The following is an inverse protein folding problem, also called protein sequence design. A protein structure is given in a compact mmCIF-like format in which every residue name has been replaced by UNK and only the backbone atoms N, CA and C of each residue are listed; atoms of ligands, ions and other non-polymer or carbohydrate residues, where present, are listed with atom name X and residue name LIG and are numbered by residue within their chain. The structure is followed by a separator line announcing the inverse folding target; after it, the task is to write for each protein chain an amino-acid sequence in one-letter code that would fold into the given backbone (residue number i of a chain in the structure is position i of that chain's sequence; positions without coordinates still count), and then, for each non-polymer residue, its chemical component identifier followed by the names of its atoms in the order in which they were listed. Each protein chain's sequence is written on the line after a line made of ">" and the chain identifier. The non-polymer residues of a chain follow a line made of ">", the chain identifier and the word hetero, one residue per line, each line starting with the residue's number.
data_IF_024146907374
#
_entry.id   IF_024146907374
#
_cell.length_a   1.000
_cell.length_b   1.000
_cell.length_c   1.000
_cell.angle_alpha   90.00
_cell.angle_beta   90.00
_cell.angle_gamma   90.00
#
_symmetry.space_group_name_H-M   'P 1'
#
loop_
_entity.id
_entity.type
_entity.pdbx_description
1 polymer ?
#
# COMPACT_ATOMS: atom_id res chain seq x y z
N UNK A 1 -22.73 -12.74 21.44
CA UNK A 1 -21.34 -12.89 20.85
C UNK A 1 -19.52 -12.77 22.09
N UNK A 2 -18.81 -13.32 21.93
CA UNK A 2 -18.24 -13.29 23.16
C UNK A 2 -16.44 -12.46 22.06
N UNK A 3 -16.13 -11.79 22.72
CA UNK A 3 -15.28 -11.25 21.71
C UNK A 3 -13.67 -11.45 23.08
N UNK A 4 -12.48 -12.00 22.20
CA UNK A 4 -11.43 -11.85 22.86
C UNK A 4 -10.48 -11.66 22.12
N UNK A 5 -9.23 -11.00 23.25
CA UNK A 5 -8.01 -10.32 23.07
C UNK A 5 -7.04 -11.73 22.37
N UNK A 6 -6.00 -11.05 21.40
CA UNK A 6 -5.34 -12.30 20.83
C UNK A 6 -4.38 -11.81 21.85
N UNK A 7 -3.84 -13.26 22.35
CA UNK A 7 -2.89 -12.87 23.43
C UNK A 7 -2.20 -14.94 23.37
N UNK A 8 -2.79 -15.48 22.80
CA UNK A 8 -2.31 -16.45 22.65
C UNK A 8 -2.35 -17.96 21.04
N UNK A 9 -1.79 -18.72 21.13
CA UNK A 9 -1.22 -19.25 19.86
C UNK A 9 -2.53 -19.40 18.69
N UNK A 10 -3.74 -19.84 19.76
CA UNK A 10 -5.21 -19.92 19.28
C UNK A 10 -5.73 -18.95 18.24
N UNK A 11 -6.08 -17.82 19.30
CA UNK A 11 -6.51 -16.59 19.04
C UNK A 11 -5.39 -16.03 17.76
N UNK A 12 -4.26 -16.13 18.02
CA UNK A 12 -3.42 -15.66 16.51
C UNK A 12 -3.49 -16.46 15.14
N UNK A 13 -3.99 -17.59 15.41
CA UNK A 13 -4.32 -18.44 14.23
C UNK A 13 -5.72 -18.10 13.58
N UNK A 14 -6.72 -17.73 14.64
CA UNK A 14 -8.03 -17.75 14.46
C UNK A 14 -8.33 -16.24 13.46
N UNK A 15 -7.55 -15.43 14.31
CA UNK A 15 -7.21 -13.66 13.63
C UNK A 15 -6.58 -13.94 12.04
N UNK A 16 -5.64 -14.57 12.33
CA UNK A 16 -5.09 -14.74 10.60
C UNK A 16 -5.71 -15.62 9.80
N UNK A 17 -6.81 -16.67 9.79
CA UNK A 17 -7.65 -17.41 8.58
C UNK A 17 -9.33 -16.77 8.99
N UNK A 18 -9.76 -16.04 9.60
CA UNK A 18 -10.78 -15.72 9.16
C UNK A 18 -11.17 -14.96 7.88
N UNK A 19 -10.51 -14.21 7.49
CA UNK A 19 -10.24 -13.57 5.70
C UNK A 19 -10.49 -14.38 5.09
N UNK A 20 -9.40 -15.94 5.08
CA UNK A 20 -9.45 -16.95 4.28
C UNK A 20 -11.20 -17.55 3.99
N UNK A 21 -11.85 -17.39 5.17
CA UNK A 21 -13.24 -18.21 5.44
C UNK A 21 -14.37 -17.22 4.72
N UNK A 22 -14.01 -15.78 5.06
CA UNK A 22 -15.18 -14.69 4.77
C UNK A 22 -14.85 -14.30 3.04
N UNK A 23 -13.75 -14.46 2.69
CA UNK A 23 -13.69 -14.82 1.21
C UNK A 23 -13.30 -15.94 0.62
N UNK A 24 -13.56 -17.10 1.01
CA UNK A 24 -13.68 -18.00 -0.12
C UNK A 24 -14.39 -18.39 -1.05
N UNK A 25 -15.42 -17.54 -1.39
CA UNK A 25 -15.72 -17.71 -2.32
C UNK A 25 -15.98 -16.60 -4.07
N UNK A 26 -14.71 -15.65 -3.41
CA UNK A 26 -14.34 -14.14 -4.34
C UNK A 26 -12.74 -14.43 -4.79
N UNK A 27 -13.30 -14.67 -6.01
CA UNK A 27 -12.31 -14.78 -7.10
C UNK A 27 -10.97 -13.70 -6.68
N UNK A 28 -11.00 -12.94 -6.53
CA UNK A 28 -10.12 -11.70 -6.73
C UNK A 28 -9.88 -11.35 -5.49
N UNK A 29 -10.25 -12.13 -4.41
CA UNK A 29 -9.02 -12.34 -3.27
C UNK A 29 -7.85 -12.65 -3.22
N UNK A 30 -6.57 -12.14 -2.98
CA UNK A 30 -5.40 -12.74 -2.50
C UNK A 30 -5.11 -12.88 -1.09
N UNK A 31 -4.96 -13.52 -0.46
CA UNK A 31 -4.53 -13.92 0.73
C UNK A 31 -3.29 -13.01 0.80
N UNK A 32 -3.15 -12.14 2.38
CA UNK A 32 -1.94 -11.76 2.86
C UNK A 32 -1.08 -12.66 2.76
N UNK A 33 0.25 -12.33 3.24
CA UNK A 33 0.80 -13.44 3.41
C UNK A 33 0.88 -13.46 4.85
N UNK A 34 0.48 -14.54 5.92
CA UNK A 34 0.63 -14.97 7.41
C UNK A 34 1.50 -14.21 8.76
N UNK A 35 2.76 -14.48 7.74
CA UNK A 35 4.42 -14.16 9.10
C UNK A 35 4.09 -12.03 8.41
N UNK A 36 4.12 -11.92 7.49
CA UNK A 36 3.39 -9.91 6.85
C UNK A 36 2.70 -9.86 7.95
N UNK A 37 1.49 -9.91 8.24
CA UNK A 37 0.58 -9.68 9.26
C UNK A 37 0.91 -10.17 10.33
N UNK A 38 1.93 -10.56 10.95
CA UNK A 38 2.18 -11.33 12.21
C UNK A 38 3.19 -10.45 12.80
N UNK A 39 4.54 -10.00 11.51
CA UNK A 39 5.19 -9.14 11.92
C UNK A 39 4.90 -7.50 12.10
N UNK A 40 3.83 -7.78 11.71
CA UNK A 40 2.83 -6.24 12.01
C UNK A 40 2.71 -5.70 14.00
N UNK A 41 2.55 -7.22 14.34
CA UNK A 41 1.61 -7.63 15.99
C UNK A 41 3.66 -7.86 16.69
N UNK A 42 3.99 -7.78 16.25
CA UNK A 42 5.45 -8.49 16.34
C UNK A 42 6.52 -7.34 17.21
N UNK A 43 6.72 -6.61 18.43
CA UNK A 43 7.54 -5.64 18.42
C UNK A 43 9.03 -5.82 18.40
N UNK A 44 9.32 -7.23 18.56
CA UNK A 44 10.63 -7.47 18.05
C UNK A 44 10.92 -6.99 16.50
N UNK A 45 9.98 -6.91 15.53
CA UNK A 45 9.84 -7.24 14.39
C UNK A 45 9.58 -5.55 13.49
N UNK A 46 8.46 -4.94 14.06
CA UNK A 46 7.76 -3.60 14.43
C UNK A 46 8.74 -2.41 14.72
N UNK A 47 9.22 -1.58 14.11
CA UNK A 47 10.05 -0.53 14.65
C UNK A 47 8.81 0.34 15.62
N UNK A 48 7.64 0.40 14.52
CA UNK A 48 6.29 1.47 15.52
C UNK A 48 6.46 1.25 16.85
N UNK A 49 6.52 -0.02 17.66
CA UNK A 49 6.43 -0.06 19.16
C UNK A 49 7.31 0.17 19.92
N UNK A 50 8.34 1.10 19.13
CA UNK A 50 9.40 1.83 19.61
C UNK A 50 8.32 3.42 20.59
N UNK A 51 7.51 3.78 19.78
CA UNK A 51 6.45 4.87 19.91
C UNK A 51 5.15 4.79 19.69
N UNK A 52 4.44 3.68 19.88
CA UNK A 52 3.33 3.26 19.78
C UNK A 52 3.10 1.65 20.42
N UNK A 53 1.63 1.70 20.68
CA UNK A 53 1.10 0.60 21.40
C UNK A 53 0.02 -0.09 20.37
N UNK A 54 -0.06 -1.62 19.91
CA UNK A 54 -0.84 -2.16 19.04
C UNK A 54 -1.48 -3.30 19.85
N UNK A 55 -3.03 -3.63 19.67
CA UNK A 55 -3.61 -4.68 19.92
C UNK A 55 -4.24 -5.08 19.08
N UNK A 56 -5.16 -6.54 19.31
CA UNK A 56 -5.70 -6.84 18.33
C UNK A 56 -6.84 -8.03 18.96
N UNK A 57 -8.31 -8.44 18.36
CA UNK A 57 -9.31 -9.04 19.37
C UNK A 57 -9.82 -9.56 17.97
N UNK A 58 -10.21 -10.84 18.37
CA UNK A 58 -11.26 -11.64 17.61
C UNK A 58 -12.55 -11.65 18.38
N UNK A 59 -13.96 -11.55 17.65
CA UNK A 59 -14.94 -11.67 17.52
C UNK A 59 -15.66 -13.32 17.33
N UNK A 60 -16.17 -13.88 18.15
CA UNK A 60 -16.66 -15.71 17.95
C UNK A 60 -18.27 -15.28 18.37
N UNK A 61 -19.35 -16.19 17.68
CA UNK A 61 -20.23 -16.65 17.67
C UNK A 61 -20.44 -17.46 18.46
N UNK A 62 -21.96 -17.35 19.15
CA UNK A 62 -21.85 -18.82 20.16
C UNK A 62 -21.76 -19.99 20.14
N UNK A 63 -21.45 -20.13 19.00
CA UNK A 63 -20.90 -21.73 18.63
C UNK A 63 -19.46 -21.85 18.84
N UNK A 64 -18.54 -20.78 19.18
CA UNK A 64 -17.32 -20.79 19.22
C UNK A 64 -16.73 -20.61 17.99
N UNK A 65 -17.10 -20.26 16.78
CA UNK A 65 -16.43 -19.81 15.10
C UNK A 65 -16.19 -18.14 15.28
N UNK A 66 -15.08 -17.75 14.82
CA UNK A 66 -15.08 -16.51 14.36
C UNK A 66 -15.34 -15.85 13.66
N UNK A 67 -16.32 -15.09 13.52
CA UNK A 67 -16.97 -14.30 12.86
C UNK A 67 -16.54 -12.86 12.71
N UNK A 68 -15.88 -12.26 13.59
CA UNK A 68 -15.12 -11.29 13.51
C UNK A 68 -13.97 -10.49 13.91
N UNK A 69 -12.77 -9.85 13.35
CA UNK A 69 -11.92 -9.67 13.77
C UNK A 69 -11.45 -7.84 14.03
N UNK A 70 -10.45 -7.50 14.88
CA UNK A 70 -10.33 -6.05 14.74
C UNK A 70 -8.61 -6.05 15.04
N UNK A 71 -7.97 -4.72 14.76
CA UNK A 71 -6.85 -3.89 15.51
C UNK A 71 -7.09 -2.63 15.91
N UNK A 72 -6.41 -2.18 17.18
CA UNK A 72 -6.36 -0.98 17.42
C UNK A 72 -5.29 -0.69 17.64
N UNK A 73 -4.43 0.41 17.48
CA UNK A 73 -3.01 0.70 18.17
C UNK A 73 -3.10 2.71 17.80
N UNK A 74 -2.42 2.99 18.61
CA UNK A 74 -1.67 4.34 18.74
C UNK A 74 -0.44 4.60 18.62
N UNK A 75 -0.17 5.43 17.42
CA UNK A 75 1.45 5.91 16.88
C UNK A 75 1.70 7.47 17.53
N UNK A 76 2.07 6.87 18.84
CA UNK A 76 2.47 8.21 19.68
C UNK A 76 2.92 9.88 18.13
N UNK A 77 3.34 8.95 17.48
CA UNK A 77 4.03 10.05 16.44
C UNK A 77 3.09 10.72 15.46
N UNK A 78 2.14 10.29 15.47
CA UNK A 78 0.89 10.48 14.60
C UNK A 78 -0.26 11.09 14.95
N UNK A 79 -0.81 10.15 15.98
CA UNK A 79 -1.88 10.19 16.84
C UNK A 79 -2.17 12.16 17.07
N UNK A 80 -0.91 13.09 17.91
CA UNK A 80 -1.24 13.95 18.25
C UNK A 80 -0.78 15.15 16.90
N UNK A 81 -0.90 15.11 15.89
CA UNK A 81 -0.71 15.51 15.08
C UNK A 81 -1.96 15.91 14.10
N UNK A 82 -3.49 15.57 14.75
CA UNK A 82 -4.48 15.68 13.93
C UNK A 82 -5.19 17.16 14.99
N UNK A 83 -6.32 17.68 14.62
CA UNK A 83 -6.65 18.77 15.81
C UNK A 83 -7.25 18.00 16.69
N UNK A 84 -7.20 16.62 16.95
CA UNK A 84 -7.77 15.35 18.10
C UNK A 84 -6.88 14.38 18.16
N UNK A 85 -6.50 14.05 19.44
CA UNK A 85 -5.77 12.66 19.53
C UNK A 85 -6.63 12.06 18.95
N UNK A 86 -5.69 11.13 17.90
CA UNK A 86 -6.30 10.11 17.03
C UNK A 86 -6.03 8.80 16.90
N UNK A 87 -6.40 7.71 16.95
CA UNK A 87 -6.03 6.57 17.19
C UNK A 87 -6.22 6.17 15.84
N UNK A 88 -5.45 4.36 15.54
CA UNK A 88 -6.07 3.90 13.99
C UNK A 88 -6.51 2.46 14.48
N UNK A 89 -7.48 2.45 13.85
CA UNK A 89 -7.92 0.61 13.49
C UNK A 89 -7.97 0.49 11.97
N UNK A 90 -7.59 -1.10 12.14
CA UNK A 90 -7.19 -1.73 11.01
C UNK A 90 -7.42 -3.19 11.14
N UNK A 91 -7.37 -4.41 9.57
CA UNK A 91 -7.39 -5.52 10.03
C UNK A 91 -9.16 -6.16 10.25
N UNK A 92 -9.92 -4.61 10.15
CA UNK A 92 -11.27 -5.05 9.95
C UNK A 92 -11.64 -6.26 9.62
N UNK A 93 -12.46 -7.28 9.78
CA UNK A 93 -13.01 -8.34 8.99
C UNK A 93 -14.26 -8.57 9.78
N UNK A 94 -15.52 -8.98 9.37
CA UNK A 94 -16.93 -9.49 10.22
C UNK A 94 -17.63 -10.02 8.81
N UNK A 95 -18.44 -11.16 9.29
CA UNK A 95 -19.72 -11.10 8.38
C UNK A 95 -20.35 -9.95 8.51
N UNK A 96 -21.88 -9.87 7.17
CA UNK A 96 -22.30 -9.01 7.10
C UNK A 96 -23.53 -9.19 7.88
N UNK A 97 -23.36 -8.56 9.45
CA UNK A 97 -23.91 -8.61 10.49
C UNK A 97 -23.73 -6.92 11.20
N UNK A 98 -24.28 -6.40 11.44
CA UNK A 98 -24.26 -4.92 11.91
C UNK A 98 -24.28 -5.20 13.68
N UNK A 99 -24.42 -6.02 14.01
CA UNK A 99 -24.40 -6.25 15.41
C UNK A 99 -23.32 -6.52 16.07
N UNK A 100 -22.17 -7.50 15.43
CA UNK A 100 -21.13 -8.21 14.88
C UNK A 100 -19.89 -6.94 14.67
N UNK A 101 -20.25 -6.01 13.71
CA UNK A 101 -19.32 -4.65 13.63
C UNK A 101 -19.48 -4.00 14.63
N UNK A 102 -20.74 -3.58 15.14
CA UNK A 102 -20.88 -2.84 16.48
C UNK A 102 -19.70 -3.24 17.40
N UNK A 103 -19.67 -3.97 17.73
CA UNK A 103 -18.83 -4.84 19.39
C UNK A 103 -17.21 -4.90 18.70
N UNK A 104 -17.17 -5.05 17.72
CA UNK A 104 -15.50 -4.90 16.97
C UNK A 104 -15.31 -3.20 17.14
N UNK A 105 -16.27 -2.51 16.60
CA UNK A 105 -15.64 -1.11 16.72
C UNK A 105 -15.81 -0.19 17.94
N UNK A 106 -16.58 -0.76 18.96
CA UNK A 106 -17.00 0.04 20.29
C UNK A 106 -15.55 -0.83 21.20
N UNK A 107 -15.31 -2.18 20.59
CA UNK A 107 -14.05 -2.49 21.39
C UNK A 107 -12.78 -1.90 21.51
N UNK A 108 -12.59 -1.65 19.66
CA UNK A 108 -11.50 -0.37 19.72
C UNK A 108 -11.40 0.70 20.20
N UNK A 109 -12.82 1.41 20.02
CA UNK A 109 -13.10 2.77 21.24
C UNK A 109 -12.55 2.42 21.91
N UNK A 110 -13.26 1.81 22.70
CA UNK A 110 -13.29 1.95 24.47
C UNK A 110 -11.64 1.51 24.52
N UNK A 111 -10.85 0.80 23.90
CA UNK A 111 -9.23 0.60 24.33
C UNK A 111 -8.52 2.08 23.88
N UNK A 112 -8.65 2.16 22.79
CA UNK A 112 -8.49 3.91 22.31
C UNK A 112 -8.57 4.87 23.22
N UNK A 113 -9.75 5.34 23.80
CA UNK A 113 -10.18 5.90 24.90
C UNK A 113 -9.65 5.66 25.79
N UNK A 114 -9.52 4.36 26.74
CA UNK A 114 -8.70 4.06 27.24
C UNK A 114 -6.90 4.79 27.16
N UNK A 115 -6.47 4.83 26.23
CA UNK A 115 -4.92 5.64 25.56
C UNK A 115 -5.06 6.94 25.59
N UNK A 116 -6.45 7.57 25.90
CA UNK A 116 -6.61 8.71 25.62
C UNK A 116 -6.66 10.00 24.46
N UNK A 117 -6.99 8.53 23.64
CA UNK A 117 -7.50 9.18 22.27
C UNK A 117 -9.06 9.68 22.25
N UNK A 118 -8.92 10.45 21.45
CA UNK A 118 -10.78 11.07 21.13
C UNK A 118 -11.44 11.01 19.76
N UNK A 119 -10.31 9.76 18.88
CA UNK A 119 -11.07 9.60 17.49
C UNK A 119 -10.70 8.35 17.31
N UNK A 120 -11.24 7.79 16.33
CA UNK A 120 -10.09 6.48 15.43
C UNK A 120 -10.46 6.72 13.81
N UNK A 121 -9.05 6.30 13.45
CA UNK A 121 -9.23 6.54 11.79
C UNK A 121 -9.28 5.10 11.32
N UNK A 122 -9.66 4.70 10.23
CA UNK A 122 -9.90 3.35 9.49
C UNK A 122 -10.44 3.06 7.95
N UNK A 123 -10.21 1.55 7.46
CA UNK A 123 -9.12 0.81 7.73
C UNK A 123 -8.06 1.47 8.03
N UNK A 124 -6.88 1.14 8.40
CA UNK A 124 -5.56 1.65 8.40
C UNK A 124 -4.83 0.83 9.41
N UNK A 125 -3.19 0.87 9.04
CA UNK A 125 -2.15 0.16 9.42
C UNK A 125 -1.43 0.91 10.45
N UNK A 126 -0.70 -0.14 11.74
CA UNK A 126 0.02 -0.01 12.22
C UNK A 126 1.68 -0.01 11.91
N UNK A 127 2.22 0.93 11.22
CA UNK A 127 3.45 0.95 10.41
C UNK A 127 2.84 2.20 9.32
N UNK A 128 3.93 1.48 8.46
CA UNK A 128 4.10 2.76 7.33
C UNK A 128 2.68 2.82 6.48
N UNK A 129 2.40 4.04 5.62
CA UNK A 129 1.03 3.98 4.73
C UNK A 129 1.84 3.37 3.00
N UNK A 130 1.77 2.24 3.26
CA UNK A 130 2.62 1.54 2.01
C UNK A 130 1.83 0.31 1.65
N UNK A 131 0.87 -0.27 2.70
CA UNK A 131 0.51 -1.79 2.72
C UNK A 131 -1.32 -1.40 3.22
N UNK A 132 -2.05 -2.60 2.96
CA UNK A 132 -3.61 -2.69 3.33
C UNK A 132 -4.11 -1.42 3.74
N UNK A 133 -3.98 -0.18 3.17
CA UNK A 133 -4.72 0.94 3.62
C UNK A 133 -6.05 1.15 3.18
N UNK A 134 -7.03 1.75 3.43
CA UNK A 134 -7.99 2.14 3.22
C UNK A 134 -9.02 1.03 2.63
N UNK A 135 -10.34 1.49 2.95
CA UNK A 135 -11.37 0.22 2.75
C UNK A 135 -11.96 0.60 0.97
N UNK A 136 -11.99 -0.43 -0.04
CA UNK A 136 -12.13 -0.76 -0.56
C UNK A 136 -13.52 -0.11 -1.36
N UNK A 137 -13.81 0.53 -2.00
CA UNK A 137 -15.38 1.11 -2.06
C UNK A 137 -15.94 1.37 -3.87
N UNK A 138 -14.74 1.20 -4.45
CA UNK A 138 -15.25 1.08 -5.42
C UNK A 138 -14.00 -0.05 -6.37
N UNK A 139 -14.64 -0.35 -7.68
CA UNK A 139 -13.47 -1.26 -8.23
C UNK A 139 -12.81 -2.52 -8.03
N UNK A 140 -13.95 -3.16 -7.20
CA UNK A 140 -14.02 -4.41 -6.65
C UNK A 140 -13.30 -5.89 -8.30
N UNK A 141 -12.30 -5.44 -7.96
CA UNK A 141 -10.90 -6.40 -9.16
C UNK A 141 -9.90 -7.00 -8.39
N UNK A 142 -9.00 -7.91 -9.08
CA UNK A 142 -7.81 -8.40 -8.06
C UNK A 142 -7.20 -7.35 -7.60
N UNK A 143 -6.57 -7.13 -6.13
CA UNK A 143 -5.66 -5.87 -5.78
C UNK A 143 -4.51 -6.47 -6.18
N UNK A 144 -3.65 -5.28 -6.47
CA UNK A 144 -2.48 -5.10 -6.85
C UNK A 144 -1.31 -5.86 -5.46
N UNK A 145 -0.23 -5.60 -5.48
CA UNK A 145 -0.01 -6.62 -4.30
C UNK A 145 0.44 -5.25 -3.51
N UNK A 146 0.23 -5.25 -2.14
CA UNK A 146 0.02 -4.34 -0.96
C UNK A 146 -1.03 -4.01 -0.93
N UNK A 147 -2.00 -3.92 -1.29
CA UNK A 147 -3.31 -3.08 -1.92
C UNK A 147 -4.20 -3.68 -0.86
N UNK A 148 -5.12 -2.62 -0.41
CA UNK A 148 -6.31 -3.40 -0.07
C UNK A 148 -7.89 -4.05 -0.27
N UNK A 149 -8.17 -5.02 0.32
CA UNK A 149 -9.18 -5.42 -0.70
C UNK A 149 -10.39 -6.26 0.22
N UNK A 150 -11.44 -5.92 0.23
CA UNK A 150 -12.64 -5.81 0.84
C UNK A 150 -14.37 -6.24 0.40
N UNK A 151 -15.13 -7.05 0.79
CA UNK A 151 -16.44 -7.17 0.42
C UNK A 151 -17.19 -5.70 0.42
N UNK A 152 -17.71 -5.94 -0.67
CA UNK A 152 -18.65 -4.67 -1.01
C UNK A 152 -19.59 -4.07 0.16
N UNK A 153 -20.13 -4.90 1.48
CA UNK A 153 -20.91 -5.00 2.33
C UNK A 153 -20.24 -3.77 3.38
N UNK A 154 -18.96 -4.02 3.01
CA UNK A 154 -17.45 -3.60 4.40
C UNK A 154 -18.22 -2.11 4.81
N UNK A 155 -18.35 -1.54 3.46
CA UNK A 155 -18.96 -0.20 3.30
C UNK A 155 -20.25 0.39 4.60
N UNK A 156 -20.72 -0.56 4.35
CA UNK A 156 -22.41 -0.34 4.62
C UNK A 156 -21.94 -0.01 6.40
N UNK A 157 -21.17 -1.42 7.31
CA UNK A 157 -20.47 -1.88 8.03
C UNK A 157 -20.22 -0.32 9.06
N UNK A 158 -19.24 0.20 8.22
CA UNK A 158 -18.61 1.17 8.58
C UNK A 158 -19.20 2.57 8.78
N UNK A 159 -20.26 2.88 7.66
CA UNK A 159 -21.50 4.30 7.83
C UNK A 159 -22.19 3.70 8.75
N UNK A 160 -22.82 3.00 8.76
CA UNK A 160 -23.93 2.59 9.93
C UNK A 160 -23.48 3.14 11.30
N UNK A 161 -21.85 2.62 11.75
CA UNK A 161 -22.02 3.12 13.25
C UNK A 161 -21.14 4.46 13.51
N UNK A 162 -20.89 4.91 12.15
CA UNK A 162 -21.11 6.40 12.53
C UNK A 162 -19.87 6.85 11.97
N UNK A 163 -19.16 6.13 11.16
CA UNK A 163 -17.73 6.49 10.62
C UNK A 163 -18.11 7.20 8.99
N UNK A 164 -17.49 8.51 9.45
CA UNK A 164 -17.89 9.41 8.11
C UNK A 164 -16.11 9.34 7.30
N UNK A 165 -16.33 9.87 5.78
CA UNK A 165 -15.19 9.76 5.15
C UNK A 165 -14.24 10.96 5.56
N UNK A 166 -12.74 10.44 5.45
CA UNK A 166 -11.58 11.68 5.58
C UNK A 166 -11.29 11.63 4.16
N UNK A 167 -10.70 10.75 3.84
CA UNK A 167 -10.51 11.06 2.37
C UNK A 167 -10.09 9.75 1.64
N UNK A 168 -10.41 9.99 0.32
CA UNK A 168 -10.34 9.00 -0.61
C UNK A 168 -9.09 8.68 -1.74
N UNK A 169 -8.58 7.58 -1.47
CA UNK A 169 -7.19 7.04 -2.78
C UNK A 169 -7.60 6.76 -3.87
N UNK A 170 -7.28 7.12 -4.84
CA UNK A 170 -7.44 6.35 -6.16
C UNK A 170 -6.22 6.12 -6.58
N UNK A 171 -6.62 4.45 -7.20
CA UNK A 171 -5.74 3.84 -8.11
C UNK A 171 -6.36 3.43 -9.44
N UNK A 172 -5.80 4.49 -10.10
CA UNK A 172 -5.74 4.79 -12.04
C UNK A 172 -4.63 3.47 -12.54
N UNK A 173 -5.74 3.34 -13.61
CA UNK A 173 -5.11 1.81 -14.54
C UNK A 173 -4.57 2.37 -15.79
N UNK A 174 -3.30 2.62 -16.11
CA UNK A 174 -2.86 2.86 -17.37
C UNK A 174 -2.53 1.77 -18.39
N UNK A 175 -3.51 1.56 -19.18
CA UNK A 175 -3.14 1.03 -20.14
C UNK A 175 -2.27 0.56 -21.46
N UNK A 176 -1.47 -0.30 -20.66
CA UNK A 176 0.24 -0.25 -21.83
C UNK A 176 -0.59 -0.88 -23.40
N UNK A 177 -1.68 -1.58 -23.82
CA UNK A 177 -1.98 -1.49 -25.53
C UNK A 177 -2.52 -0.55 -25.67
N UNK A 178 -2.88 0.39 -24.89
CA UNK A 178 -3.37 2.02 -25.55
C UNK A 178 -2.00 3.09 -25.78
N UNK A 179 -1.96 3.85 -26.52
CA UNK A 179 -0.90 4.52 -27.01
C UNK A 179 -1.17 5.74 -26.13
N UNK A 180 -0.10 6.45 -25.34
CA UNK A 180 -0.19 7.71 -24.60
C UNK A 180 -0.97 8.71 -25.19
N UNK A 181 -1.25 10.05 -24.89
CA UNK A 181 -1.23 10.64 -25.55
C UNK A 181 -0.32 11.65 -26.41
N UNK A 182 -0.49 11.76 -27.34
CA UNK A 182 0.64 12.75 -28.50
C UNK A 182 1.38 13.58 -27.69
N UNK A 183 0.48 14.16 -26.70
CA UNK A 183 0.94 15.97 -25.97
C UNK A 183 1.65 14.98 -24.79
N UNK A 184 1.52 14.40 -24.14
CA UNK A 184 2.41 13.65 -23.11
C UNK A 184 3.93 12.92 -23.98
N UNK A 185 3.65 12.33 -24.90
CA UNK A 185 4.81 11.47 -25.41
C UNK A 185 5.77 12.98 -26.17
N UNK A 186 5.46 13.81 -26.43
CA UNK A 186 6.02 14.99 -26.76
C UNK A 186 6.56 15.92 -26.19
N UNK A 187 6.13 15.61 -24.67
CA UNK A 187 7.00 16.85 -23.44
C UNK A 187 7.57 15.54 -23.48
N UNK A 188 7.58 14.36 -22.93
CA UNK A 188 8.71 13.47 -22.59
C UNK A 188 9.91 12.97 -23.15
N UNK A 189 9.75 12.92 -24.84
CA UNK A 189 11.22 12.89 -25.91
C UNK A 189 11.48 14.39 -25.56
N UNK A 190 11.24 15.41 -25.29
CA UNK A 190 11.88 16.86 -25.44
C UNK A 190 12.39 16.99 -24.33
N UNK A 191 11.91 16.56 -23.21
CA UNK A 191 12.77 16.31 -21.47
C UNK A 191 14.20 15.01 -21.96
N UNK A 192 13.73 14.25 -22.14
CA UNK A 192 15.06 13.75 -22.54
C UNK A 192 15.55 13.27 -23.52
N UNK A 193 15.28 14.12 -24.04
CA UNK A 193 16.91 15.71 -25.51
C UNK A 193 17.41 16.06 -24.64
N UNK A 194 16.87 16.95 -23.42
CA UNK A 194 17.58 17.72 -23.45
C UNK A 194 19.27 17.42 -22.92
N UNK A 195 20.31 18.58 -23.17
CA UNK A 195 21.62 18.70 -22.83
C UNK A 195 21.34 18.84 -21.37
N UNK A 196 22.48 17.46 -20.77
CA UNK A 196 22.59 17.95 -18.81
C UNK A 196 21.69 16.66 -18.44
N UNK A 197 20.62 15.94 -18.86
CA UNK A 197 19.64 15.35 -18.63
C UNK A 197 20.40 13.87 -18.95
N UNK A 198 20.43 12.82 -17.90
CA UNK A 198 20.51 11.77 -17.94
C UNK A 198 19.43 10.60 -17.45
N UNK A 199 19.27 9.29 -17.92
CA UNK A 199 18.37 8.55 -17.30
C UNK A 199 19.06 7.22 -17.32
N UNK A 200 18.83 6.59 -15.88
CA UNK A 200 19.59 5.08 -16.02
C UNK A 200 18.52 4.14 -15.08
N UNK A 201 18.65 3.19 -15.33
CA UNK A 201 17.58 2.24 -14.66
C UNK A 201 18.72 1.41 -13.38
N UNK A 202 17.92 1.04 -11.82
CA UNK A 202 18.75 0.33 -10.90
C UNK A 202 19.17 -0.60 -11.48
N UNK A 203 20.77 -0.87 -10.49
CA UNK A 203 21.40 -2.16 -10.59
C UNK A 203 21.83 -2.70 -9.27
N UNK A 204 21.36 -3.72 -9.18
CA UNK A 204 21.93 -4.65 -8.00
C UNK A 204 23.47 -4.60 -7.34
N UNK A 205 24.04 -4.49 -8.63
CA UNK A 205 25.76 -4.05 -8.14
C UNK A 205 25.81 -2.79 -7.76
N UNK A 206 25.09 -1.60 -7.78
CA UNK A 206 25.70 -0.42 -7.35
C UNK A 206 24.41 -0.22 -6.35
N UNK A 207 23.79 -1.06 -5.64
CA UNK A 207 22.62 -0.93 -4.87
C UNK A 207 22.70 0.47 -4.06
N UNK A 208 24.03 0.59 -3.73
CA UNK A 208 24.45 1.52 -2.18
C UNK A 208 24.08 3.13 -2.67
N UNK A 209 24.89 2.96 -4.24
CA UNK A 209 24.34 4.52 -5.07
C UNK A 209 22.77 4.79 -4.71
N UNK A 210 22.47 3.51 -5.48
CA UNK A 210 20.76 3.75 -5.70
C UNK A 210 20.19 4.68 -4.37
N UNK A 211 20.34 3.74 -3.66
CA UNK A 211 19.93 3.92 -2.18
C UNK A 211 19.78 5.19 -1.35
N UNK A 212 21.14 5.74 -1.90
CA UNK A 212 21.82 7.58 -1.49
C UNK A 212 21.01 8.37 -2.17
N UNK A 213 20.57 7.96 -3.50
CA UNK A 213 20.32 9.04 -4.58
C UNK A 213 18.87 8.72 -4.31
N UNK A 214 18.35 7.71 -4.26
CA UNK A 214 16.93 7.63 -3.61
C UNK A 214 16.35 8.65 -2.05
N UNK A 215 17.29 8.37 -1.41
CA UNK A 215 16.78 8.73 -0.05
C UNK A 215 17.01 10.68 -0.19
N UNK A 216 18.16 11.09 -1.14
CA UNK A 216 18.37 12.50 -1.22
C UNK A 216 17.08 13.04 -2.07
N UNK A 217 16.61 12.47 -2.86
CA UNK A 217 15.44 12.91 -4.17
C UNK A 217 13.87 12.91 -3.08
N UNK A 218 13.77 11.61 -1.94
CA UNK A 218 12.94 11.91 -1.15
C UNK A 218 12.97 12.86 -0.20
N UNK A 219 13.58 12.50 0.43
CA UNK A 219 14.04 13.39 1.73
C UNK A 219 13.74 15.05 1.58
N UNK A 220 14.40 15.69 -0.16
CA UNK A 220 14.00 16.72 -0.77
C UNK A 220 12.57 16.77 -0.71
N UNK A 221 12.02 15.79 -1.69
CA UNK A 221 10.59 16.27 -2.75
C UNK A 221 9.38 15.86 -1.28
N UNK A 222 9.21 14.95 0.11
CA UNK A 222 8.91 15.22 0.71
C UNK A 222 8.93 15.81 2.09
N UNK A 223 10.12 16.97 1.78
CA UNK A 223 10.06 17.42 3.02
C UNK A 223 9.17 18.92 3.81
N UNK A 224 8.01 19.40 2.87
CA UNK A 224 7.26 19.98 3.09
C UNK A 224 5.71 19.73 3.45
N UNK A 225 5.84 17.84 3.46
CA UNK A 225 4.37 17.60 4.08
C UNK A 225 4.52 17.62 5.34
N UNK A 226 2.92 17.62 6.01
CA UNK A 226 3.15 18.32 7.20
C UNK A 226 3.19 16.57 7.59
N UNK A 227 4.24 16.73 8.75
CA UNK A 227 4.05 15.35 9.63
C UNK A 227 5.63 14.62 8.96
N UNK A 228 5.86 14.81 7.67
CA UNK A 228 7.12 14.08 7.65
C UNK A 228 8.10 13.77 8.05
N UNK A 229 8.93 12.89 8.19
CA UNK A 229 9.82 12.22 8.51
C UNK A 229 10.86 11.82 7.86
N UNK A 230 12.18 12.39 7.81
CA UNK A 230 13.21 12.04 6.62
C UNK A 230 13.69 10.32 7.00
N UNK A 231 13.84 9.80 5.57
CA UNK A 231 13.53 8.05 5.62
C UNK A 231 15.47 7.91 5.71
N UNK A 232 15.54 7.41 6.47
CA UNK A 232 16.76 6.39 6.77
C UNK A 232 17.30 5.29 5.84
N UNK A 233 18.80 5.32 5.76
CA UNK A 233 19.39 4.24 4.80
C UNK A 233 18.80 2.97 5.35
N UNK A 234 18.94 2.78 6.54
CA UNK A 234 18.56 1.36 7.10
C UNK A 234 17.02 1.27 6.78
N UNK A 235 15.93 2.10 7.10
CA UNK A 235 14.96 1.41 6.62
C UNK A 235 14.66 1.79 5.04
N UNK A 236 15.64 2.35 4.25
CA UNK A 236 15.79 1.82 2.83
C UNK A 236 16.09 0.40 2.65
N UNK A 237 17.17 -0.31 3.24
CA UNK A 237 17.55 -1.59 2.94
C UNK A 237 16.73 -2.01 3.56
N UNK A 238 16.00 -2.37 4.67
CA UNK A 238 14.98 -3.26 5.21
C UNK A 238 14.30 -3.35 4.10
N UNK A 239 13.79 -2.33 3.60
CA UNK A 239 12.47 -2.26 2.33
C UNK A 239 12.94 -3.17 1.15
N UNK A 240 13.91 -2.66 0.64
CA UNK A 240 14.65 -3.29 -0.40
C UNK A 240 14.83 -4.60 0.18
N UNK A 241 15.28 -5.09 1.14
CA UNK A 241 15.68 -6.65 1.29
C UNK A 241 14.44 -7.24 1.15
N UNK A 242 13.03 -7.08 1.80
CA UNK A 242 11.95 -7.60 1.53
C UNK A 242 11.49 -7.54 -0.44
N UNK A 243 11.49 -6.27 -0.71
CA UNK A 243 10.91 -6.29 -2.39
C UNK A 243 12.16 -7.41 -3.21
N UNK A 244 13.05 -7.42 -2.47
CA UNK A 244 14.18 -8.42 -3.84
C UNK A 244 14.02 -9.44 -4.29
N UNK A 245 12.95 -10.43 -3.96
CA UNK A 245 12.48 -11.25 -4.01
C UNK A 245 11.91 -11.19 -5.74
N UNK A 246 10.89 -10.00 -5.49
CA UNK A 246 10.00 -9.70 -7.09
C UNK A 246 10.58 -8.41 -7.37
N UNK A 247 11.59 -8.33 -7.28
CA UNK A 247 12.66 -6.81 -7.87
C UNK A 247 12.99 -7.17 -9.44
N UNK A 248 12.43 -6.25 -10.33
CA UNK A 248 13.32 -6.11 -11.77
C UNK A 248 13.90 -4.79 -11.59
N UNK A 249 14.86 -4.83 -11.85
CA UNK A 249 16.04 -3.57 -11.90
C UNK A 249 15.81 -2.34 -12.86
N UNK A 250 15.03 -2.94 -14.22
CA UNK A 250 15.33 -2.40 -15.30
C UNK A 250 13.51 -1.64 -15.27
N UNK A 251 12.27 -1.77 -14.29
CA UNK A 251 11.67 -1.02 -14.16
C UNK A 251 11.55 -0.10 -12.84
N UNK A 252 12.43 -0.03 -12.28
CA UNK A 252 13.24 1.29 -11.64
C UNK A 252 14.24 2.03 -12.05
N UNK A 253 13.87 3.61 -12.23
CA UNK A 253 14.67 4.60 -13.15
C UNK A 253 14.81 5.58 -12.30
N UNK A 254 16.09 6.45 -12.79
CA UNK A 254 16.38 7.39 -12.09
C UNK A 254 16.88 8.24 -12.99
N UNK A 255 16.91 9.68 -12.88
CA UNK A 255 16.87 10.95 -14.04
C UNK A 255 17.90 11.38 -12.86
N UNK A 256 18.83 12.18 -13.40
CA UNK A 256 19.90 12.97 -13.07
C UNK A 256 20.05 14.31 -14.03
N UNK A 257 20.59 15.52 -13.34
CA UNK A 257 20.79 16.42 -14.28
C UNK A 257 22.31 17.06 -13.62
N UNK A 258 23.00 16.82 -14.60
CA UNK A 258 24.49 16.11 -14.67
C UNK A 258 25.14 15.47 -13.38
N UNK A 259 25.35 15.21 -12.76
CA UNK A 259 25.35 14.08 -11.45
C UNK A 259 24.62 14.44 -10.33
N UNK A 260 23.87 14.92 -10.49
CA UNK A 260 22.71 15.51 -9.22
C UNK A 260 21.51 14.40 -9.28
N UNK A 261 20.71 13.58 -8.57
CA UNK A 261 20.11 12.63 -8.72
C UNK A 261 18.94 13.60 -8.82
N UNK A 262 17.99 13.99 -9.39
CA UNK A 262 17.04 14.86 -9.03
C UNK A 262 15.32 14.42 -9.15
N UNK A 263 15.34 12.88 -9.72
CA UNK A 263 13.94 12.26 -9.56
C UNK A 263 13.97 11.01 -10.07
N UNK A 264 13.28 9.69 -9.18
CA UNK A 264 13.30 8.39 -9.75
C UNK A 264 11.45 8.39 -9.93
N UNK A 265 11.44 6.79 -10.36
CA UNK A 265 10.51 5.86 -10.34
C UNK A 265 10.54 4.34 -9.59
N UNK A 266 9.67 3.81 -8.34
CA UNK A 266 9.69 2.83 -8.21
C UNK A 266 8.84 1.81 -8.85
N UNK A 267 9.04 1.19 -9.78
CA UNK A 267 7.67 -0.03 -10.28
C UNK A 267 8.23 -0.87 -9.61
N UNK A 268 7.37 -2.01 -9.23
CA UNK A 268 7.39 -3.59 -8.99
C UNK A 268 6.20 -3.86 -10.07
N UNK A 269 6.95 -5.54 -10.36
CA UNK A 269 5.74 -6.47 -10.92
C UNK A 269 4.55 -6.46 -10.02
N UNK A 270 3.75 -7.07 -10.20
CA UNK A 270 2.40 -7.30 -9.57
C UNK A 270 2.67 -8.99 -8.91
N UNK A 271 2.89 -8.76 -7.49
CA UNK A 271 3.53 -10.22 -6.72
C UNK A 271 2.02 -10.70 -6.64
N UNK A 272 1.38 -10.43 -6.49
CA UNK A 272 -0.40 -10.76 -6.09
C UNK A 272 -0.55 -11.76 -7.21
N UNK A 273 -0.10 -11.67 -8.35
CA UNK A 273 -0.30 -12.38 -9.39
C UNK A 273 0.41 -13.87 -9.81
N UNK A 274 1.24 -13.74 -8.28
CA UNK A 274 1.82 -15.11 -8.30
C UNK A 274 1.35 -15.96 -7.00
N UNK A 275 1.76 -14.78 -6.03
CA UNK A 275 1.39 -14.91 -4.40
C UNK A 275 -0.36 -15.40 -4.42
N UNK A 276 -1.54 -15.46 -5.01
CA UNK A 276 -2.34 -16.25 -5.01
C UNK A 276 -2.56 -17.56 -4.81
N UNK A 277 -1.61 -18.06 -5.48
CA UNK A 277 -1.30 -19.48 -5.40
C UNK A 277 -0.92 -20.29 -4.30
N UNK A 278 0.26 -19.41 -3.22
CA UNK A 278 0.60 -19.47 -2.47
C UNK A 278 -0.37 -19.77 -0.83
N UNK A 279 -1.27 -19.12 -1.06
CA UNK A 279 -2.43 -18.91 -0.41
C UNK A 279 -2.27 -18.42 1.39
N UNK A 280 -0.98 -17.38 1.20
CA UNK A 280 -0.59 -16.76 2.61
C UNK A 280 0.37 -17.75 3.11
N UNK A 281 1.11 -18.95 2.72
CA UNK A 281 1.82 -19.45 3.70
C UNK A 281 3.34 -19.48 2.28
N UNK A 282 4.56 -18.92 3.35
CA UNK A 282 5.55 -19.36 2.35
C UNK A 282 6.29 -20.61 3.53
N UNK A 283 5.88 -21.28 4.09
CA UNK A 283 6.85 -22.55 4.26
C UNK A 283 7.46 -23.24 3.31
N UNK A 284 8.44 -24.46 3.92
CA UNK A 284 9.49 -24.99 2.25
C UNK A 284 8.11 -24.76 1.05
N UNK A 285 7.36 -25.59 1.31
CA UNK A 285 6.60 -25.99 0.14
C UNK A 285 5.66 -24.69 -0.63
N UNK A 286 5.24 -23.61 0.03
CA UNK A 286 5.37 -22.36 0.08
C UNK A 286 5.85 -21.54 -1.54
N UNK A 287 7.09 -21.56 -0.46
CA UNK A 287 8.36 -21.60 -1.21
C UNK A 287 8.85 -21.82 -2.66
N UNK A 288 8.75 -23.20 -2.66
CA UNK A 288 8.47 -24.16 -3.98
C UNK A 288 7.65 -23.40 -5.34
N UNK A 289 6.30 -23.50 -4.72
CA UNK A 289 5.19 -22.62 -5.29
C UNK A 289 5.68 -21.39 -5.45
N UNK A 290 5.88 -20.67 -4.83
CA UNK A 290 6.40 -19.21 -5.40
C UNK A 290 7.59 -19.47 -6.29
N UNK A 291 8.48 -19.82 -5.82
CA UNK A 291 9.83 -20.22 -7.43
C UNK A 291 9.08 -20.72 -8.28
N UNK A 292 8.19 -21.88 -8.78
CA UNK A 292 7.69 -22.23 -9.09
C UNK A 292 6.92 -21.48 -10.54
N UNK A 293 5.61 -21.07 -9.68
CA UNK A 293 5.19 -19.54 -10.45
C UNK A 293 5.52 -18.19 -10.92
N UNK A 294 6.59 -18.58 -10.04
CA UNK A 294 8.02 -17.35 -10.27
C UNK A 294 8.75 -17.18 -11.94
N UNK A 295 8.82 -18.72 -12.12
CA UNK A 295 9.57 -18.60 -13.21
C UNK A 295 8.07 -19.48 -14.49
N UNK A 296 6.97 -19.58 -14.15
CA UNK A 296 6.45 -20.50 -15.11
C UNK A 296 5.24 -19.28 -15.55
N UNK A 297 5.01 -18.39 -14.44
CA UNK A 297 3.60 -17.21 -14.75
C UNK A 297 4.15 -16.31 -14.88
N UNK A 298 3.42 -15.57 -16.45
CA UNK A 298 3.61 -13.83 -16.88
C UNK A 298 2.99 -13.06 -15.91
N UNK A 299 3.62 -12.52 -15.32
CA UNK A 299 3.32 -11.52 -14.44
C UNK A 299 2.52 -9.85 -15.67
N UNK A 300 1.07 -9.82 -15.66
CA UNK A 300 0.76 -9.37 -16.65
C UNK A 300 0.61 -7.52 -16.41
N UNK A 301 0.67 -6.70 -15.17
CA UNK A 301 0.06 -5.75 -14.58
C UNK A 301 1.51 -5.62 -13.56
N UNK A 302 2.02 -3.84 -13.71
CA UNK A 302 2.81 -3.80 -12.96
C UNK A 302 1.82 -2.76 -11.68
N UNK A 303 2.46 -1.97 -10.89
CA UNK A 303 2.37 -1.41 -9.75
C UNK A 303 3.63 -0.29 -10.03
N UNK A 304 3.57 1.18 -10.35
CA UNK A 304 4.32 2.31 -9.29
C UNK A 304 3.90 2.32 -8.11
N UNK A 305 5.14 1.95 -7.04
CA UNK A 305 4.90 2.07 -5.75
C UNK A 305 5.32 3.31 -5.29
N UNK A 306 6.14 3.95 -6.12
CA UNK A 306 6.18 5.31 -5.56
C UNK A 306 7.36 6.40 -6.63
N UNK A 307 6.88 7.70 -6.86
CA UNK A 307 7.87 8.41 -7.68
C UNK A 307 8.43 9.92 -6.95
N UNK A 308 9.24 10.40 -7.20
CA UNK A 308 9.51 11.22 -6.47
C UNK A 308 10.27 12.08 -7.44
N UNK A 309 10.26 13.81 -6.88
CA UNK A 309 11.28 14.30 -7.96
C UNK A 309 11.44 15.94 -6.95
N UNK A 310 12.55 15.37 -6.75
CA UNK A 310 13.30 17.45 -5.96
C UNK A 310 12.43 18.62 -6.49
N UNK A 311 12.51 19.56 -5.37
CA UNK A 311 11.28 20.65 -5.55
C UNK A 311 11.82 21.44 -6.86
N UNK A 312 13.46 21.71 -6.57
CA UNK A 312 13.46 22.88 -7.81
C UNK A 312 13.62 22.11 -9.37
N UNK A 313 13.67 20.76 -9.75
CA UNK A 313 13.04 20.20 -10.94
C UNK A 313 11.47 19.70 -11.03
N UNK A 314 10.65 20.45 -10.13
CA UNK A 314 9.38 20.52 -10.46
C UNK A 314 8.82 20.86 -11.50
N UNK A 315 8.07 20.25 -12.11
CA UNK A 315 7.18 20.94 -13.47
C UNK A 315 8.38 20.71 -14.50
N UNK A 316 9.46 20.21 -14.40
CA UNK A 316 10.13 20.63 -15.60
C UNK A 316 10.01 19.43 -16.29
N UNK A 317 9.03 18.14 -16.15
CA UNK A 317 8.63 17.05 -17.14
C UNK A 317 9.56 15.76 -16.55
N UNK A 318 10.10 15.85 -15.25
CA UNK A 318 11.11 14.52 -15.00
C UNK A 318 10.22 13.49 -14.76
N UNK A 319 8.86 13.33 -14.35
CA UNK A 319 8.17 12.47 -13.99
C UNK A 319 7.39 11.81 -15.24
N UNK A 320 6.95 12.48 -16.18
CA UNK A 320 6.86 12.13 -17.30
C UNK A 320 8.05 11.35 -18.35
N UNK A 321 9.31 12.19 -18.60
CA UNK A 321 10.80 11.27 -18.92
C UNK A 321 10.51 9.94 -18.18
N UNK A 322 10.39 9.82 -16.90
CA UNK A 322 10.61 8.80 -16.04
C UNK A 322 9.96 7.26 -16.67
N UNK A 323 8.42 7.76 -16.73
CA UNK A 323 7.04 7.17 -17.44
C UNK A 323 7.90 6.71 -18.45
N UNK A 324 8.24 7.62 -19.41
CA UNK A 324 8.70 7.46 -20.65
C UNK A 324 9.55 6.41 -20.81
N UNK A 325 11.01 6.25 -20.35
CA UNK A 325 11.86 5.50 -20.05
C UNK A 325 11.04 3.90 -19.77
N UNK A 326 10.05 4.00 -18.33
CA UNK A 326 9.16 2.58 -18.47
C UNK A 326 8.57 2.09 -19.79
N UNK A 327 7.99 2.86 -19.93
CA UNK A 327 7.37 2.69 -21.35
C UNK A 327 8.12 2.09 -22.33
N UNK A 328 9.64 2.64 -22.77
CA UNK A 328 10.42 2.22 -23.42
C UNK A 328 11.28 0.56 -23.18
N UNK A 329 10.99 0.38 -21.83
CA UNK A 329 11.49 -0.71 -21.59
C UNK A 329 10.24 -1.78 -21.58
N UNK A 330 9.64 -1.51 -20.85
CA UNK A 330 8.07 -1.91 -21.14
C UNK A 330 7.26 -2.76 -21.91
N UNK A 331 6.72 -2.16 -22.90
CA UNK A 331 6.57 -2.74 -24.42
C UNK A 331 6.70 -3.45 -25.05
N UNK A 332 8.45 -3.09 -25.36
CA UNK A 332 8.95 -4.13 -26.20
C UNK A 332 8.77 -5.83 -25.67
N UNK A 333 8.35 -5.85 -24.28
CA UNK A 333 8.82 -6.99 -23.45
C UNK A 333 6.88 -8.03 -23.94
N UNK A 334 6.16 -7.16 -24.44
CA UNK A 334 5.12 -8.08 -25.24
C UNK A 334 3.80 -8.71 -23.70
N UNK A 335 4.36 -8.40 -22.56
CA UNK A 335 3.88 -9.35 -21.67
C UNK A 335 2.75 -8.58 -20.57
N UNK A 336 3.15 -7.37 -20.54
CA UNK A 336 2.26 -6.28 -19.76
C UNK A 336 1.73 -5.72 -20.48
N UNK A 337 0.21 -5.87 -19.62
CA UNK A 337 -0.98 -5.40 -20.15
C UNK A 337 -1.41 -3.94 -19.76
N UNK A 338 -0.73 -3.32 -18.24
CA UNK A 338 -1.42 -2.50 -17.87
C UNK A 338 -0.68 -1.85 -16.67
N UNK A 339 -0.67 -1.06 -15.87
CA UNK A 339 0.61 -0.49 -14.94
C UNK A 339 -1.19 -0.07 -13.86
N UNK A 340 -1.08 -0.28 -12.56
CA UNK A 340 -1.46 0.46 -11.57
C UNK A 340 -0.43 1.18 -11.04
N UNK A 341 -0.96 2.64 -10.95
CA UNK A 341 -0.71 4.04 -10.73
C UNK A 341 -1.76 4.65 -9.01
N UNK A 342 -1.15 3.43 -8.57
CA UNK A 342 -1.42 3.71 -7.19
C UNK A 342 -0.48 4.34 -6.02
N UNK A 343 -0.70 5.16 -4.95
CA UNK A 343 -1.71 5.34 -4.15
C UNK A 343 -1.65 7.05 -4.27
N UNK A 344 -2.86 7.21 -4.64
CA UNK A 344 -3.23 8.82 -4.68
C UNK A 344 -4.25 9.64 -3.91
N UNK A 345 -3.77 10.13 -2.97
CA UNK A 345 -5.17 11.11 -2.29
C UNK A 345 -5.67 11.69 -2.90
N UNK A 346 -7.06 11.99 -3.05
CA UNK A 346 -7.99 12.73 -2.91
C UNK A 346 -7.50 14.47 -2.91
N UNK A 347 -6.65 14.65 -2.21
CA UNK A 347 -6.31 16.23 -1.71
C UNK A 347 -4.66 16.18 -2.91
N UNK A 348 -4.19 15.33 -3.28
CA UNK A 348 -2.73 15.49 -4.39
C UNK A 348 -3.41 15.39 -5.98
N UNK A 349 -3.62 16.97 -6.02
CA UNK A 349 -4.25 17.33 -7.55
C UNK A 349 -3.79 17.46 -8.47
N UNK A 350 -2.25 17.48 -7.88
CA UNK A 350 -0.60 17.45 -9.35
C UNK A 350 -0.75 16.06 -9.57
N UNK A 351 -0.74 14.81 -8.92
CA UNK A 351 -0.58 13.48 -9.07
C UNK A 351 -1.74 13.43 -9.87
N UNK A 352 -2.70 13.21 -9.56
CA UNK A 352 -3.89 13.14 -10.23
C UNK A 352 -3.86 14.12 -11.69
N UNK A 353 -3.54 14.96 -12.12
CA UNK A 353 -3.35 15.60 -13.23
C UNK A 353 -2.35 14.49 -13.94
N UNK A 354 -1.03 14.30 -13.43
CA UNK A 354 -0.19 13.72 -14.22
C UNK A 354 -1.13 12.19 -14.71
N UNK A 355 -1.76 11.68 -13.73
CA UNK A 355 -2.39 10.73 -14.52
C UNK A 355 -3.06 10.74 -15.41
N UNK A 356 -4.02 11.77 -15.29
CA UNK A 356 -5.29 12.23 -16.34
C UNK A 356 -4.14 12.27 -17.66
N UNK A 357 -3.15 12.97 -17.49
CA UNK A 357 -2.05 13.51 -18.80
C UNK A 357 -1.40 11.86 -19.44
N UNK A 358 -1.25 11.36 -18.65
CA UNK A 358 -0.70 9.79 -19.22
C UNK A 358 -1.97 8.68 -20.27
N UNK A 359 -3.20 9.05 -19.53
CA UNK A 359 -4.47 8.94 -20.08
C UNK A 359 -4.79 7.43 -19.48
N UNK A 360 -4.63 7.50 -17.93
CA UNK A 360 -5.10 6.48 -16.99
C UNK A 360 -6.25 7.12 -16.84
N UNK A 361 -7.23 5.53 -15.87
CA UNK A 361 -8.36 5.24 -15.89
C UNK A 361 -8.79 5.34 -14.77
N UNK A 362 -9.75 5.76 -13.99
CA UNK A 362 -9.94 5.84 -12.12
C UNK A 362 -10.05 4.22 -12.84
N UNK A 363 -10.04 3.22 -11.23
CA UNK A 363 -9.58 1.57 -11.54
C UNK A 363 -10.28 1.24 -10.58
N UNK A 364 -9.65 1.84 -9.18
CA UNK A 364 -10.30 1.52 -7.79
C UNK A 364 -10.11 2.75 -6.57
N UNK A 365 -11.18 2.90 -6.00
CA UNK A 365 -10.92 3.97 -5.26
C UNK A 365 -11.51 2.75 -3.26
N UNK A 366 -9.89 3.34 -2.90
CA UNK A 366 -9.99 3.28 -1.44
C UNK A 366 -10.32 4.07 -0.58
N UNK A 367 -11.13 4.23 0.35
CA UNK A 367 -11.37 5.42 1.62
C UNK A 367 -10.80 5.04 2.89
N UNK A 368 -10.45 6.03 3.10
CA UNK A 368 -10.11 6.03 4.74
C UNK A 368 -11.41 6.86 5.48
N UNK A 369 -11.71 6.67 6.70
CA UNK A 369 -12.68 6.85 7.13
C UNK A 369 -12.16 7.26 8.66
N UNK A 370 -12.93 7.92 9.32
CA UNK A 370 -12.95 8.62 10.67
C UNK A 370 -14.09 8.59 11.40
N UNK A 371 -13.54 8.06 12.67
CA UNK A 371 -14.74 8.44 13.70
C UNK A 371 -15.08 8.86 14.68
N UNK A 372 -15.24 9.73 14.78
CA UNK A 372 -15.06 11.18 16.59
C UNK A 372 -15.67 10.38 17.57
N UNK A 373 -14.62 9.85 18.61
CA UNK A 373 -15.36 9.83 20.29
C UNK A 373 -16.76 10.47 20.88
N UNK A 374 -17.94 10.18 21.01
CA UNK A 374 -18.87 11.43 21.69
C UNK A 374 -18.40 11.14 23.18
#
# INVERSE_FOLDING_TARGET
>A
MRIQEVNDRRTAKDFLRLPKWIYRHDPNWVSPLENDIQDIFDPQRNSYFSHGVCTRWVLYDVQGKPIGRIAAFVDEHRAYKFPRPTGGVGFFECVDDQQAANILFDTAKTWLQQKGMQAMEGPVNFGENDRYWGLLVEGFKPPSFGMNYNPPYYQQLFENYGFVKAYDQYTNFLDATVPMPERFTRISDWVMKKPGYHFEHFRLKDQEKFFRDFQEIYNDAWSDFPNFTPISLETIRDVFRQMRPILDEKIIWFAYYEQEPVAFIVCLPDANQILKHVHGKLNLWGKLKFLWYKYTHTIDRLRIIVMGCKKRFQNHGMESALVRCLQEEVLPRKTIKGVELAWVGDFNEKMMALHRATGAKTDKIHRTYLYVFA
#
